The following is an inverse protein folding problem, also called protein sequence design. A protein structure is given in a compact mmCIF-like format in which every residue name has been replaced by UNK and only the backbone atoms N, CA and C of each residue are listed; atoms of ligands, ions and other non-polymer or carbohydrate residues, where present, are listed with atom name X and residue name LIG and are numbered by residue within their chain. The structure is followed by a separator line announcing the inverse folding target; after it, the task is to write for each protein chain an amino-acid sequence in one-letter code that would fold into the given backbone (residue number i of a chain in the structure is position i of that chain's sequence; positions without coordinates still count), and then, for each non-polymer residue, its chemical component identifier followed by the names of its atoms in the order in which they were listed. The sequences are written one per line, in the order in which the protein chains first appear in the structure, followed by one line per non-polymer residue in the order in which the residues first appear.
data_IF_442182618696
#
_entry.id   IF_442182618696
#
_cell.length_a   1.000
_cell.length_b   1.000
_cell.length_c   1.000
_cell.angle_alpha   90.00
_cell.angle_beta   90.00
_cell.angle_gamma   90.00
#
_symmetry.space_group_name_H-M   'P 1'
#
loop_
_entity.id
_entity.type
_entity.pdbx_description
1 polymer ?
#
# COMPACT_ATOMS: atom_id res chain seq x y z
N UNK A 1 26.61 26.33 -36.97
CA UNK A 1 25.43 25.85 -37.27
C UNK A 1 25.15 24.82 -36.30
N UNK A 2 24.05 24.60 -35.19
CA UNK A 2 23.52 23.94 -33.85
C UNK A 2 24.38 23.04 -33.26
N UNK A 3 24.89 22.80 -32.51
CA UNK A 3 25.02 21.27 -31.47
C UNK A 3 23.48 21.40 -30.58
N UNK A 4 22.92 20.06 -31.22
CA UNK A 4 21.87 19.29 -30.39
C UNK A 4 22.20 18.94 -28.88
N UNK A 5 22.88 19.81 -28.07
CA UNK A 5 22.50 19.10 -26.46
C UNK A 5 21.21 18.97 -26.41
N UNK A 6 20.36 18.01 -26.36
CA UNK A 6 19.35 17.30 -25.34
C UNK A 6 19.53 16.92 -24.27
N UNK A 7 20.08 17.52 -23.01
CA UNK A 7 19.93 17.79 -21.60
C UNK A 7 18.46 16.85 -21.45
N UNK A 8 18.35 15.44 -20.31
CA UNK A 8 17.31 15.38 -19.34
C UNK A 8 17.80 13.93 -18.52
N UNK A 9 18.31 14.20 -17.59
CA UNK A 9 18.70 13.50 -16.72
C UNK A 9 17.60 13.44 -15.93
N UNK A 10 16.57 12.42 -16.03
CA UNK A 10 15.50 12.37 -14.52
C UNK A 10 16.69 12.67 -13.90
N UNK A 11 16.37 13.70 -12.18
CA UNK A 11 16.46 13.51 -11.65
C UNK A 11 15.91 12.48 -11.00
N UNK A 12 16.53 11.62 -9.98
CA UNK A 12 15.78 10.41 -8.86
C UNK A 12 14.75 11.01 -8.57
N UNK A 13 13.35 11.04 -8.18
CA UNK A 13 12.84 11.48 -7.69
C UNK A 13 12.79 10.72 -6.25
N UNK A 14 13.26 10.92 -5.06
CA UNK A 14 13.33 10.43 -3.76
C UNK A 14 11.58 10.10 -3.02
N UNK A 15 10.97 10.80 -3.11
CA UNK A 15 9.44 10.45 -2.80
C UNK A 15 8.29 11.24 -3.33
N UNK A 16 7.49 10.69 -3.41
CA UNK A 16 6.10 11.24 -4.08
C UNK A 16 5.61 12.22 -3.00
N UNK A 17 4.75 13.10 -3.42
CA UNK A 17 3.60 13.86 -2.61
C UNK A 17 2.12 12.86 -2.62
N UNK A 18 1.40 12.34 -1.64
CA UNK A 18 0.19 12.11 -2.15
C UNK A 18 -0.69 12.92 -1.44
N UNK A 19 -1.79 13.26 -2.32
CA UNK A 19 -3.30 14.00 -1.99
C UNK A 19 -3.17 14.38 -0.78
N UNK A 20 -3.09 14.31 0.15
CA UNK A 20 -3.14 14.70 1.73
C UNK A 20 -1.63 15.16 1.65
N UNK A 21 -1.14 15.46 1.39
CA UNK A 21 0.27 16.10 1.08
C UNK A 21 1.18 15.37 2.21
N UNK A 22 1.01 14.46 2.16
CA UNK A 22 2.21 13.61 2.90
C UNK A 22 2.87 13.18 1.81
N UNK A 23 4.35 12.63 2.37
CA UNK A 23 5.14 12.30 1.37
C UNK A 23 5.37 10.99 1.43
N UNK A 24 5.65 9.76 0.51
CA UNK A 24 5.66 8.70 0.50
C UNK A 24 7.11 8.33 -0.49
N UNK A 25 8.37 7.96 -0.02
CA UNK A 25 9.40 7.35 -0.50
C UNK A 25 9.40 6.41 -1.74
N UNK A 26 9.84 6.91 -2.29
CA UNK A 26 9.99 6.53 -3.90
C UNK A 26 10.47 4.78 -3.78
N UNK A 27 11.46 4.44 -2.92
CA UNK A 27 12.12 3.13 -2.96
C UNK A 27 11.25 2.80 -1.23
N UNK A 28 10.69 2.04 -1.48
CA UNK A 28 10.20 0.61 -0.68
C UNK A 28 10.86 -0.91 -0.33
N UNK A 29 11.11 -1.35 1.03
CA UNK A 29 11.95 -2.96 1.36
C UNK A 29 10.05 -3.84 1.21
N UNK A 30 9.54 -4.74 -0.18
CA UNK A 30 8.33 -4.98 0.10
C UNK A 30 8.97 -6.73 1.31
N UNK A 31 8.18 -7.04 1.78
CA UNK A 31 7.78 -7.97 2.49
C UNK A 31 7.45 -9.57 2.66
N UNK A 32 7.00 -9.53 1.40
CA UNK A 32 6.25 -10.45 1.04
C UNK A 32 7.62 -11.63 0.51
N UNK A 33 6.94 -13.28 0.92
CA UNK A 33 8.39 -14.26 1.62
C UNK A 33 9.66 -13.80 1.68
N UNK A 34 9.70 -12.76 2.72
CA UNK A 34 10.34 -12.91 3.23
C UNK A 34 11.31 -13.76 4.64
N UNK A 35 10.15 -14.72 4.68
CA UNK A 35 10.29 -15.36 5.70
C UNK A 35 11.06 -15.20 6.90
N UNK A 36 12.02 -16.15 7.97
CA UNK A 36 12.20 -15.76 9.27
C UNK A 36 13.43 -14.39 9.32
N UNK A 37 14.00 -14.46 7.98
CA UNK A 37 14.99 -13.06 8.10
C UNK A 37 14.41 -11.74 7.60
N UNK A 38 13.31 -11.87 8.01
CA UNK A 38 12.36 -10.20 7.73
C UNK A 38 12.79 -9.03 8.36
N UNK A 39 12.93 -9.69 9.76
CA UNK A 39 13.47 -8.73 11.15
C UNK A 39 14.46 -8.19 10.73
N UNK A 40 15.60 -8.88 10.59
CA UNK A 40 16.96 -8.37 10.12
C UNK A 40 16.63 -8.04 8.55
N UNK A 41 16.26 -8.56 7.65
CA UNK A 41 16.37 -7.65 6.42
C UNK A 41 15.50 -5.93 6.77
N UNK A 42 14.63 -5.75 7.57
CA UNK A 42 13.45 -4.85 7.77
C UNK A 42 14.48 -3.69 8.73
N UNK A 43 15.49 -4.31 9.06
CA UNK A 43 16.40 -3.25 10.17
C UNK A 43 17.89 -3.14 9.54
N UNK A 44 18.17 -3.54 8.72
CA UNK A 44 19.37 -3.20 7.54
C UNK A 44 18.71 -2.06 6.57
N UNK A 45 17.43 -2.77 6.44
CA UNK A 45 17.60 -1.72 4.78
C UNK A 45 17.73 -0.25 5.53
N UNK A 46 16.64 0.21 6.45
CA UNK A 46 16.46 1.56 7.43
C UNK A 46 17.59 2.14 7.65
N UNK A 47 18.49 1.20 8.65
CA UNK A 47 19.68 1.56 9.16
C UNK A 47 20.95 1.38 8.53
N UNK A 48 21.22 0.56 7.24
CA UNK A 48 22.45 0.82 6.63
C UNK A 48 22.11 1.08 5.50
N UNK A 49 21.10 0.65 4.97
CA UNK A 49 20.76 1.07 3.58
C UNK A 49 20.03 2.59 2.94
N UNK A 50 19.31 2.79 4.20
CA UNK A 50 19.01 4.14 4.00
C UNK A 50 17.41 4.35 4.05
N UNK A 51 17.01 2.92 3.80
CA UNK A 51 15.61 2.97 3.29
C UNK A 51 14.55 4.00 4.61
N UNK A 52 13.48 3.98 4.39
CA UNK A 52 12.34 5.29 4.86
C UNK A 52 11.12 4.57 4.37
N UNK A 53 10.67 3.73 3.59
CA UNK A 53 9.28 2.54 3.42
C UNK A 53 9.45 1.21 3.11
N UNK A 54 8.71 1.15 4.28
CA UNK A 54 8.43 -0.89 4.19
C UNK A 54 7.16 -1.12 3.85
N UNK A 55 7.01 -2.12 2.98
CA UNK A 55 5.73 -2.51 2.52
C UNK A 55 5.01 -4.12 2.68
N UNK A 56 4.74 -4.07 3.92
CA UNK A 56 4.04 -5.62 4.07
C UNK A 56 2.48 -5.54 4.09
N UNK A 57 2.00 -6.60 4.74
CA UNK A 57 0.56 -6.82 4.82
C UNK A 57 0.38 -8.02 6.09
N UNK A 58 -1.02 -8.24 6.49
CA UNK A 58 -1.06 -9.03 7.06
C UNK A 58 -1.22 -10.63 6.86
N UNK A 59 -1.74 -11.08 5.57
CA UNK A 59 -1.82 -12.29 5.02
C UNK A 59 -0.19 -12.56 4.71
N UNK A 60 0.87 -11.94 4.27
CA UNK A 60 2.04 -11.80 4.42
C UNK A 60 2.79 -13.24 5.55
N UNK A 61 2.00 -13.22 6.82
CA UNK A 61 2.54 -13.97 7.85
C UNK A 61 3.70 -13.31 8.80
N UNK A 62 4.21 -11.71 8.34
CA UNK A 62 5.76 -11.34 8.74
C UNK A 62 5.44 -10.50 9.48
N UNK A 63 4.38 -9.73 10.06
CA UNK A 63 3.86 -8.74 10.58
C UNK A 63 5.23 -8.25 12.11
N UNK A 64 4.84 -9.07 12.36
CA UNK A 64 5.42 -9.54 13.70
C UNK A 64 6.70 -8.90 14.14
N UNK A 65 7.68 -10.15 12.70
CA UNK A 65 8.78 -9.71 12.71
C UNK A 65 9.30 -8.65 11.73
N UNK A 66 8.62 -7.51 11.16
CA UNK A 66 8.52 -6.55 10.47
C UNK A 66 8.51 -5.77 11.88
N UNK A 67 7.50 -5.49 12.63
CA UNK A 67 7.58 -4.76 13.95
C UNK A 67 8.91 -5.10 15.13
N UNK A 68 9.58 -6.33 15.16
CA UNK A 68 10.60 -6.00 15.68
C UNK A 68 11.55 -5.46 14.95
N UNK A 69 12.27 -5.16 13.34
CA UNK A 69 12.68 -4.47 12.81
C UNK A 69 12.30 -2.94 12.57
N UNK A 70 11.33 -2.69 12.41
CA UNK A 70 11.23 -1.26 12.99
C UNK A 70 11.61 -0.74 14.05
N UNK A 71 11.28 -1.78 15.23
CA UNK A 71 11.44 -1.58 16.63
C UNK A 71 12.87 -1.62 16.56
N UNK A 72 13.54 -2.30 16.53
CA UNK A 72 15.19 -2.38 16.40
C UNK A 72 15.87 -0.94 16.04
N UNK A 73 15.17 -0.86 14.54
CA UNK A 73 15.68 0.75 13.84
C UNK A 73 14.94 2.16 14.53
N UNK A 74 14.26 2.17 15.04
CA UNK A 74 13.79 3.06 16.00
C UNK A 74 14.84 3.32 17.37
N UNK A 75 14.85 1.87 18.18
CA UNK A 75 16.30 2.12 18.84
C UNK A 75 17.95 2.59 18.74
N UNK A 76 17.30 2.37 17.20
CA UNK A 76 19.03 2.70 16.52
C UNK A 76 18.97 4.59 15.58
N UNK A 77 18.00 5.19 16.88
CA UNK A 77 17.60 6.58 17.26
C UNK A 77 16.68 7.17 15.54
N UNK A 78 15.93 6.22 14.59
CA UNK A 78 15.40 6.97 13.47
C UNK A 78 14.13 7.50 13.95
N UNK A 79 13.55 8.43 13.71
CA UNK A 79 11.83 8.71 14.68
C UNK A 79 10.99 7.75 13.58
N UNK A 80 10.23 7.43 14.34
CA UNK A 80 8.66 6.96 13.69
C UNK A 80 8.14 7.66 13.06
N UNK A 81 8.17 9.06 13.00
CA UNK A 81 6.99 9.94 11.50
C UNK A 81 8.86 10.20 10.67
N UNK A 82 9.74 9.61 10.02
CA UNK A 82 10.47 9.52 9.35
C UNK A 82 10.30 7.88 8.52
N UNK A 83 9.62 7.52 8.81
CA UNK A 83 9.24 6.01 8.72
C UNK A 83 8.00 5.91 7.72
N UNK A 84 7.87 5.40 6.55
CA UNK A 84 6.02 5.17 5.71
C UNK A 84 6.27 3.69 5.74
N UNK A 85 4.98 2.72 6.64
CA UNK A 85 4.96 1.82 6.82
C UNK A 85 3.63 1.66 6.17
N UNK A 86 3.57 0.63 5.50
CA UNK A 86 2.44 0.14 4.42
C UNK A 86 1.99 -0.97 4.91
N UNK A 87 0.83 -1.33 4.86
CA UNK A 87 0.00 -2.63 5.26
C UNK A 87 -1.35 -3.15 4.55
N UNK A 88 -1.88 -3.74 4.23
CA UNK A 88 -2.95 -4.25 3.74
C UNK A 88 -4.09 -5.09 4.46
N UNK A 89 -5.73 -4.92 4.29
CA UNK A 89 -6.71 -5.38 4.36
C UNK A 89 -7.02 -6.67 3.68
N UNK A 90 -6.85 -7.92 4.44
CA UNK A 90 -7.13 -9.24 3.39
C UNK A 90 -8.58 -9.48 3.59
N UNK A 91 -8.85 -10.20 2.39
CA UNK A 91 -10.10 -10.52 1.77
C UNK A 91 -11.19 -11.00 3.02
N UNK A 92 -10.39 -11.95 4.21
CA UNK A 92 -11.58 -12.18 4.88
C UNK A 92 -11.87 -11.13 5.83
N UNK A 93 -11.18 -9.98 6.03
CA UNK A 93 -11.90 -8.81 6.52
C UNK A 93 -12.79 -7.37 5.60
N UNK A 94 -12.88 -8.19 4.42
CA UNK A 94 -13.67 -7.17 3.43
C UNK A 94 -15.37 -6.82 4.18
N UNK A 95 -15.74 -6.79 5.59
CA UNK A 95 -16.81 -6.17 5.71
C UNK A 95 -16.49 -5.51 6.61
N UNK A 96 -17.81 -4.49 6.96
CA UNK A 96 -17.53 -3.51 7.47
C UNK A 96 -17.33 -3.13 8.82
N UNK A 97 -17.74 -4.48 9.25
CA UNK A 97 -17.61 -4.50 11.51
C UNK A 97 -15.93 -5.25 11.13
N UNK A 98 -15.00 -5.81 10.38
CA UNK A 98 -13.69 -6.03 10.48
C UNK A 98 -12.87 -5.73 10.31
N UNK A 99 -13.25 -4.14 9.51
CA UNK A 99 -11.98 -3.64 9.15
C UNK A 99 -11.20 -3.22 10.61
N UNK A 100 -11.85 -2.12 11.54
CA UNK A 100 -10.86 -1.87 12.59
C UNK A 100 -10.32 -3.10 13.48
N UNK A 101 -11.26 -4.06 13.45
CA UNK A 101 -10.28 -5.04 14.89
C UNK A 101 -8.74 -5.83 13.61
N UNK A 102 -8.85 -5.67 12.25
CA UNK A 102 -8.01 -6.30 11.62
C UNK A 102 -6.70 -5.37 11.35
N UNK A 103 -7.25 -4.09 11.61
CA UNK A 103 -5.81 -2.82 11.46
C UNK A 103 -5.20 -3.14 13.03
N UNK A 104 -5.96 -2.88 13.71
CA UNK A 104 -5.91 -2.80 15.51
C UNK A 104 -4.52 -4.43 15.42
N UNK A 105 -5.20 -5.28 15.53
CA UNK A 105 -4.12 -6.45 15.10
C UNK A 105 -2.94 -6.29 14.35
N UNK A 106 -2.55 -5.72 13.08
CA UNK A 106 -1.99 -5.22 12.06
C UNK A 106 -0.77 -4.17 13.20
N UNK A 107 -1.32 -3.32 14.00
CA UNK A 107 -0.85 -2.47 14.51
C UNK A 107 -0.20 -3.03 15.45
N UNK A 108 -0.57 -3.87 16.15
CA UNK A 108 0.13 -4.76 17.69
C UNK A 108 0.83 -5.68 16.80
N UNK A 109 0.68 -6.49 15.76
CA UNK A 109 1.98 -7.08 15.46
C UNK A 109 2.88 -6.08 15.05
N UNK A 110 2.81 -5.42 13.79
CA UNK A 110 3.81 -4.02 13.54
C UNK A 110 4.45 -3.33 15.05
N UNK A 111 3.61 -3.12 16.07
CA UNK A 111 4.30 -2.60 17.43
C UNK A 111 4.04 -0.76 16.72
N UNK A 112 3.27 -0.26 16.19
CA UNK A 112 3.48 0.63 16.04
C UNK A 112 1.52 1.34 16.39
N UNK A 113 1.31 2.37 16.20
CA UNK A 113 0.21 3.36 17.05
C UNK A 113 -0.98 3.97 15.72
N UNK A 114 -0.10 3.93 14.61
CA UNK A 114 -0.61 4.57 13.10
C UNK A 114 0.27 3.47 12.04
N UNK A 115 -0.27 3.81 11.14
CA UNK A 115 -0.18 3.46 9.51
C UNK A 115 0.02 4.25 8.45
N UNK A 116 0.90 4.47 8.17
CA UNK A 116 0.89 5.87 6.82
C UNK A 116 -0.01 5.42 5.80
N UNK A 117 0.01 3.83 5.50
CA UNK A 117 -0.62 3.91 4.03
C UNK A 117 -1.39 2.48 4.37
N UNK A 118 -2.42 2.32 4.34
CA UNK A 118 -3.22 1.11 4.50
C UNK A 118 -4.41 0.59 2.89
N UNK A 119 -4.25 -0.51 2.66
CA UNK A 119 -5.06 -0.54 1.35
C UNK A 119 -5.80 -1.98 1.70
N UNK A 120 -6.78 -1.79 0.84
CA UNK A 120 -7.78 -2.67 0.38
C UNK A 120 -6.85 -4.19 -0.14
N UNK A 121 -5.85 -4.57 -0.09
CA UNK A 121 -5.10 -5.89 -0.47
C UNK A 121 -5.82 -6.68 -1.92
N UNK A 122 -7.16 -6.77 -2.10
CA UNK A 122 -7.84 -7.37 -3.39
C UNK A 122 -8.92 -7.01 -3.48
N UNK A 123 -9.66 -6.85 -4.62
CA UNK A 123 -11.43 -6.12 -4.56
C UNK A 123 -12.14 -7.54 -4.66
N UNK A 124 -11.89 -8.68 -3.25
CA UNK A 124 -12.63 -9.30 -3.52
C UNK A 124 -12.95 -9.87 -1.75
N UNK A 125 -13.94 -10.22 -2.20
CA UNK A 125 -14.35 -10.72 -0.17
C UNK A 125 -14.39 -12.17 -0.03
N UNK A 126 -13.43 -12.95 1.04
CA UNK A 126 -13.42 -14.52 0.83
C UNK A 126 -14.13 -14.54 2.12
N UNK A 127 -14.41 -16.18 2.27
CA UNK A 127 -14.86 -16.58 3.49
C UNK A 127 -13.93 -16.65 4.02
N UNK A 128 -14.18 -17.11 5.84
CA UNK A 128 -13.23 -17.60 6.68
C UNK A 128 -13.03 -19.02 6.40
N UNK A 129 -11.65 -19.15 6.56
CA UNK A 129 -10.81 -20.71 6.05
C UNK A 129 -11.09 -20.77 4.63
N UNK A 130 -11.19 -20.14 3.31
CA UNK A 130 -11.11 -20.29 1.86
C UNK A 130 -10.30 -21.00 2.01
N UNK A 131 -10.35 -21.99 0.74
CA UNK A 131 -9.04 -22.35 0.08
C UNK A 131 -8.14 -21.92 -0.68
N UNK A 132 -7.37 -22.37 -1.04
CA UNK A 132 -6.38 -21.75 -2.27
C UNK A 132 -5.88 -23.10 -2.92
N UNK A 133 -6.62 -22.91 -3.93
CA UNK A 133 -7.64 -21.76 -4.79
C UNK A 133 -8.76 -21.73 -3.74
N UNK A 134 -9.25 -20.92 -4.07
CA UNK A 134 -11.10 -20.86 -3.57
C UNK A 134 -12.34 -21.82 -4.15
N UNK A 135 -12.86 -22.64 -3.51
CA UNK A 135 -13.91 -23.32 -3.80
C UNK A 135 -15.35 -22.35 -4.36
N UNK A 136 -15.88 -23.01 -4.97
CA UNK A 136 -17.03 -22.02 -4.88
C UNK A 136 -18.02 -22.27 -3.71
N UNK A 137 -18.23 -21.04 -4.04
CA UNK A 137 -19.36 -19.70 -2.81
C UNK A 137 -18.59 -19.71 -1.76
N UNK A 138 -17.00 -20.01 -1.85
CA UNK A 138 -16.17 -18.74 -0.98
C UNK A 138 -15.58 -17.90 -1.30
N UNK A 139 -16.21 -16.73 -2.53
CA UNK A 139 -16.13 -15.64 -2.85
C UNK A 139 -17.35 -15.48 -2.39
N UNK A 140 -17.57 -14.12 -1.83
CA UNK A 140 -18.76 -13.55 -1.37
C UNK A 140 -18.86 -12.39 -1.86
N UNK A 141 -20.26 -11.60 -1.01
CA UNK A 141 -20.71 -10.68 -1.91
C UNK A 141 -19.61 -9.45 -0.66
N UNK A 142 -19.22 -8.38 -1.73
CA UNK A 142 -18.71 -7.19 -1.13
C UNK A 142 -19.15 -6.05 -1.54
N UNK A 143 -19.24 -5.37 -0.04
CA UNK A 143 -19.61 -4.12 0.25
C UNK A 143 -18.55 -3.16 0.18
N UNK A 144 -18.11 -3.24 -1.13
CA UNK A 144 -17.01 -2.29 -1.59
C UNK A 144 -17.20 -0.38 -0.58
N UNK A 145 -18.26 0.30 -0.68
CA UNK A 145 -18.81 0.95 0.01
C UNK A 145 -18.42 1.21 1.44
N UNK A 146 -19.52 0.25 1.64
CA UNK A 146 -18.98 0.00 2.96
C UNK A 146 -17.70 -0.24 3.91
N UNK A 147 -17.01 -1.27 3.20
CA UNK A 147 -15.45 -1.27 3.82
C UNK A 147 -15.05 -0.04 3.59
N UNK A 148 -14.86 0.58 2.40
CA UNK A 148 -14.10 1.74 2.28
C UNK A 148 -14.35 3.31 3.04
N UNK A 149 -16.14 2.97 3.42
CA UNK A 149 -16.48 4.19 5.18
C UNK A 149 -15.77 3.49 5.85
N UNK A 150 -15.45 2.49 6.11
CA UNK A 150 -14.76 2.17 7.31
C UNK A 150 -13.35 2.68 7.63
N UNK A 151 -12.56 2.13 6.24
CA UNK A 151 -11.01 2.83 6.03
C UNK A 151 -11.33 4.31 6.09
N UNK A 152 -12.03 4.97 5.31
CA UNK A 152 -11.83 6.63 5.56
C UNK A 152 -11.91 6.71 7.54
N UNK A 153 -13.14 5.97 8.22
CA UNK A 153 -12.71 6.51 9.78
C UNK A 153 -11.67 6.48 10.18
N UNK A 154 -10.70 4.73 9.84
CA UNK A 154 -9.57 4.96 10.15
C UNK A 154 -8.46 6.14 10.38
N UNK A 155 -8.83 6.85 9.43
CA UNK A 155 -8.30 8.16 8.82
C UNK A 155 -8.65 9.45 9.95
N UNK A 156 -9.76 9.16 9.78
CA UNK A 156 -10.31 10.34 10.51
C UNK A 156 -9.88 9.93 12.54
N UNK A 157 -9.80 9.03 12.49
CA UNK A 157 -9.31 8.92 14.14
C UNK A 157 -7.59 8.39 14.13
N UNK A 158 -7.08 8.75 12.77
CA UNK A 158 -5.80 9.28 13.21
C UNK A 158 -4.70 7.90 13.30
N UNK A 159 -5.75 6.64 13.14
CA UNK A 159 -4.82 5.27 13.09
C UNK A 159 -4.16 4.86 12.06
N UNK A 160 -4.39 5.56 10.85
CA UNK A 160 -4.13 5.77 9.32
C UNK A 160 -3.59 7.00 8.78
N UNK A 161 -2.90 7.08 8.08
CA UNK A 161 -2.60 8.48 7.36
C UNK A 161 -3.03 8.65 5.99
N UNK A 162 -2.70 7.84 5.31
CA UNK A 162 -3.53 7.79 4.20
C UNK A 162 -4.25 6.33 3.82
N UNK A 163 -5.24 5.84 2.88
CA UNK A 163 -5.75 4.97 2.78
C UNK A 163 -5.47 4.98 1.10
N UNK A 164 -5.67 3.28 0.91
CA UNK A 164 -5.30 3.06 -0.66
C UNK A 164 -5.98 1.56 -1.16
N UNK A 165 -5.68 1.36 -2.69
CA UNK A 165 -6.30 -0.27 -3.24
C UNK A 165 -5.21 -0.70 -3.45
N UNK A 166 -5.12 -1.81 -3.61
CA UNK A 166 -4.33 -2.97 -4.77
C UNK A 166 -5.44 -3.86 -5.89
N UNK A 167 -4.80 -3.95 -6.81
CA UNK A 167 -5.39 -5.35 -7.89
C UNK A 167 -6.65 -4.52 -8.16
N UNK A 168 -7.48 -3.54 -8.48
CA UNK A 168 -8.55 -2.75 -8.67
C UNK A 168 -8.74 -2.46 -10.37
N UNK A 169 -9.20 -3.07 -11.03
CA UNK A 169 -9.61 -2.42 -12.38
C UNK A 169 -10.09 -1.16 -12.46
N UNK A 170 -10.20 -0.50 -13.94
CA UNK A 170 -10.76 0.87 -14.07
C UNK A 170 -12.32 0.97 -13.34
N UNK A 171 -12.76 -0.36 -13.62
CA UNK A 171 -14.24 -0.36 -13.51
C UNK A 171 -14.78 -0.22 -12.54
N UNK A 172 -14.14 -1.18 -11.02
CA UNK A 172 -14.25 -0.79 -9.88
C UNK A 172 -13.48 0.23 -8.99
N UNK A 173 -12.43 1.13 -9.87
CA UNK A 173 -12.42 2.15 -9.45
C UNK A 173 -13.34 3.62 -9.58
N UNK A 174 -13.79 3.51 -10.64
CA UNK A 174 -14.75 4.29 -11.23
C UNK A 174 -16.03 4.26 -10.27
N UNK A 175 -16.45 2.32 -9.80
CA UNK A 175 -17.17 2.38 -8.70
C UNK A 175 -16.86 3.31 -7.21
N UNK A 176 -16.22 3.02 -6.89
CA UNK A 176 -15.29 3.68 -5.83
C UNK A 176 -15.07 4.69 -5.63
N UNK A 177 -15.04 5.67 -6.22
CA UNK A 177 -15.13 7.44 -6.44
C UNK A 177 -16.26 8.22 -6.84
N UNK A 178 -17.58 7.27 -7.14
CA UNK A 178 -18.94 7.55 -6.89
C UNK A 178 -19.14 7.86 -5.21
N UNK A 179 -18.62 6.98 -4.41
CA UNK A 179 -19.19 7.50 -3.16
C UNK A 179 -18.02 7.93 -2.16
N UNK A 180 -16.75 7.54 -2.57
CA UNK A 180 -15.74 8.07 -1.50
C UNK A 180 -15.87 9.27 -1.35
N UNK A 181 -15.67 9.85 -0.09
CA UNK A 181 -15.33 11.02 0.28
C UNK A 181 -13.78 11.15 0.82
N UNK A 182 -13.08 10.24 0.68
CA UNK A 182 -11.62 9.81 0.81
C UNK A 182 -11.25 9.78 -0.13
N UNK A 183 -10.37 10.09 -1.60
CA UNK A 183 -10.12 9.51 -2.52
C UNK A 183 -9.09 8.50 -2.10
N UNK A 184 -8.72 7.58 -3.05
CA UNK A 184 -7.67 6.73 -2.75
C UNK A 184 -6.36 7.27 -2.95
N UNK A 185 -5.10 7.19 -1.98
CA UNK A 185 -4.07 7.89 -2.27
C UNK A 185 -3.18 7.85 -3.38
N UNK A 186 -3.13 5.93 -3.01
CA UNK A 186 -2.83 5.13 -3.92
C UNK A 186 -3.40 3.52 -4.46
N UNK A 187 -2.81 3.72 -5.91
CA UNK A 187 -3.42 2.27 -6.34
C UNK A 187 -2.14 1.41 -6.32
N UNK A 188 -1.75 0.14 -5.82
CA UNK A 188 -0.36 -0.69 -6.33
C UNK A 188 -0.69 -1.69 -6.44
N UNK A 189 -0.39 -2.26 -7.91
CA UNK A 189 -0.46 -3.19 -9.01
C UNK A 189 0.90 -3.97 -8.77
N UNK A 190 0.38 -5.38 -9.04
CA UNK A 190 1.68 -6.34 -8.66
C UNK A 190 2.11 -6.37 -10.26
N UNK A 191 0.85 -6.34 -11.11
CA UNK A 191 1.39 -6.31 -12.63
C UNK A 191 2.08 -5.13 -13.16
N UNK A 192 3.28 -5.01 -13.09
CA UNK A 192 3.88 -4.04 -13.69
C UNK A 192 4.04 -3.87 -15.30
N UNK A 193 3.80 -4.67 -16.07
CA UNK A 193 4.16 -4.27 -17.46
C UNK A 193 2.76 -3.75 -18.26
N UNK A 194 2.04 -3.55 -17.19
CA UNK A 194 0.47 -2.79 -18.45
C UNK A 194 0.47 -1.24 -18.29
N UNK A 195 1.06 -1.06 -19.72
CA UNK A 195 1.51 0.65 -19.58
C UNK A 195 -0.01 1.44 -20.10
N UNK A 196 -0.92 0.69 -20.31
CA UNK A 196 -2.17 0.95 -21.18
C UNK A 196 -3.05 1.01 -19.90
N UNK A 197 -3.14 0.50 -18.76
CA UNK A 197 -4.41 0.59 -17.44
C UNK A 197 -3.66 1.88 -16.89
N UNK A 198 -2.35 2.19 -16.92
CA UNK A 198 -1.94 3.31 -16.29
C UNK A 198 -2.41 4.75 -16.97
N UNK A 199 -2.36 4.61 -18.09
CA UNK A 199 -2.94 5.63 -19.23
C UNK A 199 -4.67 5.60 -18.78
N UNK A 200 -5.61 4.80 -18.59
CA UNK A 200 -6.85 4.28 -18.36
C UNK A 200 -7.45 5.26 -17.02
N UNK A 201 -6.17 4.49 -16.31
CA UNK A 201 -6.22 5.25 -14.87
C UNK A 201 -6.09 6.38 -14.27
N UNK A 202 -5.02 7.14 -15.33
CA UNK A 202 -5.28 8.76 -15.46
C UNK A 202 -6.08 9.25 -16.37
N UNK A 203 -6.83 9.03 -17.29
CA UNK A 203 -7.69 9.62 -18.30
C UNK A 203 -9.02 9.59 -17.37
N UNK A 204 -9.32 8.56 -16.40
CA UNK A 204 -10.49 8.96 -15.80
C UNK A 204 -10.36 9.44 -14.29
N UNK A 205 -9.55 9.86 -14.08
CA UNK A 205 -9.07 10.87 -13.03
C UNK A 205 -9.42 12.38 -13.53
N UNK A 206 -8.70 12.64 -14.60
CA UNK A 206 -8.48 13.85 -15.59
C UNK A 206 -9.74 13.98 -15.85
N UNK A 207 -10.57 13.21 -16.26
CA UNK A 207 -12.44 13.11 -16.56
C UNK A 207 -13.08 13.37 -15.17
N UNK A 208 -12.86 13.52 -14.23
CA UNK A 208 -13.51 13.66 -13.23
C UNK A 208 -13.37 14.54 -12.34
N UNK A 209 -11.96 14.57 -12.17
CA UNK A 209 -11.62 16.00 -11.55
C UNK A 209 -10.45 16.51 -11.56
N UNK A 210 -9.83 16.91 -12.56
CA UNK A 210 -8.32 17.22 -12.71
C UNK A 210 -7.41 17.60 -11.99
N UNK A 211 -8.08 17.59 -10.32
CA UNK A 211 -6.79 18.08 -8.71
C UNK A 211 -7.01 16.75 -7.95
N UNK A 212 -7.34 15.51 -8.44
CA UNK A 212 -7.25 14.54 -7.68
C UNK A 212 -5.99 13.25 -8.73
N UNK A 213 -5.15 13.15 -8.04
CA UNK A 213 -3.57 12.41 -8.66
C UNK A 213 -3.91 11.15 -7.79
N UNK A 214 -4.37 9.86 -8.14
CA UNK A 214 -3.76 8.67 -7.82
C UNK A 214 -2.33 8.79 -7.93
N UNK A 215 -1.49 7.91 -7.03
CA UNK A 215 -0.27 7.39 -7.38
C UNK A 215 -0.48 6.09 -7.49
N UNK A 216 -0.56 5.42 -9.56
CA UNK A 216 0.18 4.12 -9.44
C UNK A 216 1.51 4.06 -9.07
N UNK A 217 1.78 2.83 -8.15
CA UNK A 217 2.89 1.62 -7.91
C UNK A 217 3.00 0.86 -8.86
N UNK A 218 4.11 0.49 -9.15
CA UNK A 218 4.13 -1.12 -9.44
C UNK A 218 5.52 -1.71 -8.26
N UNK A 219 5.76 -3.17 -8.31
CA UNK A 219 6.45 -4.05 -7.55
C UNK A 219 7.72 -3.76 -8.70
N UNK A 220 8.96 -3.19 -7.78
CA UNK A 220 9.85 -3.07 -8.29
C UNK A 220 10.47 -4.54 -7.84
N UNK A 221 10.47 -5.84 -8.61
CA UNK A 221 11.70 -6.97 -8.24
C UNK A 221 13.02 -6.62 -8.94
N UNK A 222 13.68 -6.85 -8.07
CA UNK A 222 15.06 -6.85 -7.75
C UNK A 222 15.27 -8.34 -8.42
N UNK A 223 15.61 -8.87 -9.28
CA UNK A 223 15.41 -10.47 -9.80
C UNK A 223 16.92 -10.97 -9.12
N UNK A 224 17.25 -11.70 -8.33
CA UNK A 224 18.53 -12.26 -8.28
C UNK A 224 19.40 -12.27 -8.96
N UNK A 225 20.38 -11.54 -9.10
CA UNK A 225 21.30 -11.43 -9.93
C UNK A 225 21.45 -12.99 -10.09
N UNK A 226 21.28 -13.90 -11.29
CA UNK A 226 22.25 -15.35 -11.33
C UNK A 226 23.46 -14.76 -11.90
#
# INVERSE_FOLDING_TARGET
MASAKATMGQEKQDHFVLKSGHAMPAVGLGTWRAGSDTAHSVQTAITEAGYRHVDTAAEYGVEKEVGKGLKAAMEARIDRKDLFVTSKLWCTNLVPERVRPALENTLKDLQLDYIDLYHIHWPFRLKDGAHKPPEAGEVLEFDMEGVWKEMENLVKDGLVKDIGICNYTVTKLDRLLRSAKITPAVCQDGNAPWLEERQDFRGLQEARNPCHRLLPIGFFREEPCA
#
